data_IF_435759716822
#
_entry.id   IF_435759716822
#
_cell.length_a   1.000
_cell.length_b   1.000
_cell.length_c   1.000
_cell.angle_alpha   90.00
_cell.angle_beta   90.00
_cell.angle_gamma   90.00
#
_symmetry.space_group_name_H-M   'P 1'
#
loop_
_entity.id
_entity.type
_entity.pdbx_description
1 polymer ?
#
# COMPACT_ATOMS: atom_id res chain seq x y z
N UNK A 1 -16.49 -3.50 21.97
CA UNK A 1 -17.40 -2.78 21.56
C UNK A 1 -17.27 -3.12 20.52
N UNK A 2 -18.55 -4.02 19.57
CA UNK A 2 -18.18 -4.59 18.26
C UNK A 2 -18.36 -3.04 16.94
N UNK A 3 -17.15 -3.66 16.11
CA UNK A 3 -16.43 -2.56 14.87
C UNK A 3 -17.86 -2.95 14.29
N UNK A 4 -18.03 -1.88 13.34
CA UNK A 4 -18.69 -2.07 11.96
C UNK A 4 -18.33 -2.76 10.94
N UNK A 5 -18.96 -3.69 9.92
CA UNK A 5 -18.38 -4.22 8.75
C UNK A 5 -17.56 -3.63 8.10
N UNK A 6 -17.43 -2.39 8.12
CA UNK A 6 -16.88 -0.94 7.06
C UNK A 6 -15.69 -1.08 7.79
N UNK A 7 -15.73 -1.03 9.62
CA UNK A 7 -14.57 -0.85 10.06
C UNK A 7 -13.28 -2.05 9.67
N UNK A 8 -13.46 -3.01 9.93
CA UNK A 8 -13.42 -4.58 9.94
C UNK A 8 -12.80 -4.73 8.53
N UNK A 9 -13.38 -4.24 7.37
CA UNK A 9 -13.12 -3.87 6.09
C UNK A 9 -11.94 -3.44 5.94
N UNK A 10 -11.87 -2.14 6.67
CA UNK A 10 -11.07 -1.26 6.65
C UNK A 10 -9.95 -1.61 7.10
N UNK A 11 -10.07 -1.79 8.20
CA UNK A 11 -8.54 -2.88 8.91
C UNK A 11 -7.72 -3.76 7.94
N UNK A 12 -8.45 -4.67 7.30
CA UNK A 12 -8.09 -5.64 6.65
C UNK A 12 -7.53 -5.24 5.16
N UNK A 13 -8.19 -3.80 4.74
CA UNK A 13 -7.34 -3.16 3.25
C UNK A 13 -6.18 -2.81 4.14
N UNK A 14 -5.89 -1.95 4.89
CA UNK A 14 -4.82 -1.87 5.54
C UNK A 14 -3.68 -2.85 5.44
N UNK A 15 -3.83 -3.95 6.16
CA UNK A 15 -3.00 -5.43 6.27
C UNK A 15 -2.44 -5.91 4.64
N UNK A 16 -4.02 -5.83 3.44
CA UNK A 16 -3.97 -6.40 2.81
C UNK A 16 -3.36 -5.64 1.30
N UNK A 17 -3.32 -4.36 1.43
CA UNK A 17 -2.21 -3.31 0.40
C UNK A 17 -2.08 -2.29 0.68
N UNK A 18 -1.73 -1.65 2.28
CA UNK A 18 -0.50 -0.48 2.91
C UNK A 18 0.58 -0.92 3.03
N UNK A 19 0.32 -2.30 4.19
CA UNK A 19 1.61 -3.14 4.51
C UNK A 19 2.72 -3.68 3.47
N UNK A 20 1.85 -4.29 2.32
CA UNK A 20 2.84 -4.71 1.15
C UNK A 20 3.04 -3.59 0.46
N UNK A 21 3.32 -2.29 0.53
CA UNK A 21 3.45 -0.75 0.13
C UNK A 21 4.94 -0.53 0.55
N UNK A 22 5.76 -1.19 1.85
CA UNK A 22 6.66 -0.97 2.64
C UNK A 22 7.75 -1.73 1.80
N UNK A 23 7.76 -2.50 0.74
CA UNK A 23 8.49 -3.37 0.05
C UNK A 23 9.56 -2.48 -0.79
N UNK A 24 8.34 -0.81 -1.22
CA UNK A 24 9.01 -0.27 -2.41
C UNK A 24 10.00 0.80 -1.38
N UNK A 25 10.15 0.90 0.17
CA UNK A 25 11.52 1.88 0.16
C UNK A 25 12.56 0.89 0.92
N UNK A 26 12.20 -0.02 1.15
CA UNK A 26 12.83 -1.32 1.40
C UNK A 26 13.73 -1.84 0.36
N UNK A 27 13.09 -1.89 -1.15
CA UNK A 27 13.84 -1.87 -2.11
C UNK A 27 14.84 -0.83 -2.88
N UNK A 28 14.31 0.39 -2.65
CA UNK A 28 14.29 1.72 -3.18
C UNK A 28 15.15 2.64 -2.37
N UNK A 29 14.90 2.43 -1.12
CA UNK A 29 15.31 3.42 -0.83
C UNK A 29 16.77 3.12 0.19
N UNK A 30 17.81 3.81 0.35
CA UNK A 30 18.85 3.08 0.26
C UNK A 30 19.03 4.24 1.76
N UNK A 31 18.11 4.22 2.54
CA UNK A 31 18.13 4.41 3.82
C UNK A 31 17.85 3.39 4.28
N UNK A 32 16.43 3.02 4.32
CA UNK A 32 15.64 1.72 4.57
C UNK A 32 16.47 0.65 4.18
N UNK A 33 17.02 0.17 3.47
CA UNK A 33 18.11 -0.95 2.82
C UNK A 33 18.75 -1.03 3.63
N UNK A 34 19.37 0.28 3.87
CA UNK A 34 20.38 -0.11 5.38
C UNK A 34 20.17 -0.55 6.83
N UNK A 35 18.85 0.11 7.19
CA UNK A 35 18.34 -0.13 8.35
C UNK A 35 18.13 -1.68 8.63
N UNK A 36 17.46 -2.18 7.64
CA UNK A 36 17.15 -3.28 7.54
C UNK A 36 17.94 -4.43 7.38
N UNK A 37 19.23 -4.42 7.15
CA UNK A 37 20.08 -5.37 6.49
C UNK A 37 20.27 -6.18 7.26
N UNK A 38 20.51 -6.08 8.13
CA UNK A 38 20.95 -7.03 9.70
C UNK A 38 19.40 -7.53 10.19
N UNK A 39 18.26 -6.84 9.91
CA UNK A 39 17.04 -7.23 10.87
C UNK A 39 16.30 -8.74 10.78
N UNK A 40 15.84 -9.71 11.62
CA UNK A 40 15.57 -10.80 11.94
C UNK A 40 14.33 -10.37 12.68
N UNK A 41 13.22 -9.92 12.42
CA UNK A 41 11.80 -9.53 13.08
C UNK A 41 10.34 -9.97 12.46
N UNK A 42 9.90 -10.27 13.34
CA UNK A 42 8.09 -10.28 13.22
C UNK A 42 7.45 -9.32 13.99
N UNK A 43 6.73 -8.32 13.16
CA UNK A 43 5.81 -7.31 13.75
C UNK A 43 4.50 -8.01 13.52
N UNK A 44 3.85 -8.25 14.44
CA UNK A 44 2.54 -8.73 14.45
C UNK A 44 2.06 -7.44 15.17
N UNK A 45 0.58 -7.70 14.30
CA UNK A 45 -0.58 -6.81 14.57
C UNK A 45 -1.57 -7.74 15.24
N UNK A 46 -2.44 -6.96 16.26
CA UNK A 46 -3.75 -7.78 16.65
C UNK A 46 -4.74 -6.80 17.01
N UNK A 47 -6.12 -6.19 16.44
CA UNK A 47 -7.12 -5.75 17.26
C UNK A 47 -8.04 -6.67 17.83
N UNK A 48 -8.31 -6.28 18.79
CA UNK A 48 -9.89 -7.35 19.27
C UNK A 48 -10.86 -6.69 18.74
N UNK A 49 -12.03 -7.70 18.61
CA UNK A 49 -13.25 -7.23 18.61
C UNK A 49 -14.24 -8.66 18.93
N UNK A 50 -15.09 -8.40 19.38
CA UNK A 50 -15.82 -9.68 20.24
C UNK A 50 -16.48 -10.56 19.17
N UNK A 51 -16.48 -10.50 18.07
CA UNK A 51 -16.64 -10.65 16.69
C UNK A 51 -16.18 -11.39 15.88
N UNK A 52 -15.07 -10.25 15.56
CA UNK A 52 -14.37 -10.55 14.53
C UNK A 52 -12.73 -9.96 14.51
N UNK A 53 -12.17 -10.32 15.47
CA UNK A 53 -10.89 -9.65 15.38
C UNK A 53 -10.03 -9.84 14.05
N UNK A 54 -9.63 -8.97 14.18
CA UNK A 54 -8.36 -8.94 12.69
C UNK A 54 -7.02 -8.85 13.21
N UNK A 55 -6.53 -9.63 12.69
CA UNK A 55 -4.98 -9.82 12.71
C UNK A 55 -4.06 -9.82 11.27
N UNK A 56 -2.48 -9.36 11.59
CA UNK A 56 -1.60 -9.75 10.46
C UNK A 56 -0.16 -10.41 10.88
N UNK A 57 0.32 -10.43 10.58
CA UNK A 57 1.87 -10.11 10.35
C UNK A 57 3.19 -9.70 9.48
N UNK A 58 3.76 -9.19 9.82
CA UNK A 58 5.05 -8.74 9.09
C UNK A 58 6.13 -9.36 9.15
N UNK A 59 6.88 -9.92 8.15
CA UNK A 59 8.00 -11.11 8.40
C UNK A 59 9.35 -10.07 7.58
N UNK A 60 10.19 -9.79 8.55
CA UNK A 60 10.98 -8.65 7.81
C UNK A 60 13.08 -10.08 8.58
N UNK A 61 13.95 -10.20 7.25
CA UNK A 61 14.55 -11.14 7.15
C UNK A 61 16.01 -9.94 6.39
N UNK A 62 16.78 -10.49 7.42
CA UNK A 62 18.03 -10.09 6.28
C UNK A 62 18.52 -11.38 5.31
N UNK A 63 18.99 -11.35 4.19
CA UNK A 63 19.25 -11.85 2.98
C UNK A 63 19.86 -13.54 3.05
N UNK A 64 20.61 -13.60 4.61
CA UNK A 64 21.35 -14.93 4.65
C UNK A 64 20.50 -15.68 5.10
N UNK A 65 19.25 -15.24 6.15
CA UNK A 65 17.85 -15.81 6.72
C UNK A 65 16.85 -15.99 5.82
N UNK A 66 16.92 -15.09 5.04
CA UNK A 66 15.35 -15.63 4.02
C UNK A 66 15.76 -16.48 2.80
N UNK A 67 17.02 -16.66 2.67
CA UNK A 67 17.46 -17.91 1.65
C UNK A 67 17.21 -19.03 2.51
N UNK A 68 17.21 -19.26 3.84
CA UNK A 68 17.02 -20.59 4.24
C UNK A 68 15.83 -20.62 4.33
N UNK A 69 14.62 -19.66 4.40
CA UNK A 69 13.14 -20.23 4.33
C UNK A 69 12.76 -20.53 3.02
N UNK A 70 11.44 -20.96 3.75
CA UNK A 70 10.75 -21.84 2.30
C UNK A 70 10.39 -20.63 1.22
N UNK A 71 10.04 -19.59 1.26
CA UNK A 71 9.33 -18.45 0.75
C UNK A 71 10.59 -17.74 -0.14
N UNK A 72 11.98 -17.83 0.73
CA UNK A 72 13.26 -16.80 0.09
C UNK A 72 12.81 -15.60 0.01
N UNK A 73 12.22 -14.81 0.61
CA UNK A 73 11.77 -13.15 0.98
C UNK A 73 12.66 -12.87 2.19
N UNK A 74 12.80 -11.38 1.69
CA UNK A 74 13.56 -10.72 3.19
C UNK A 74 12.16 -10.19 3.63
N UNK A 75 11.11 -10.00 3.19
CA UNK A 75 9.70 -9.28 3.47
C UNK A 75 8.37 -9.70 3.00
N UNK A 76 7.36 -9.93 3.72
CA UNK A 76 5.97 -10.78 3.68
C UNK A 76 5.10 -10.49 4.61
N UNK A 77 3.91 -9.94 3.95
CA UNK A 77 2.84 -9.93 5.26
C UNK A 77 1.87 -10.66 4.71
N UNK A 78 1.30 -11.26 5.95
CA UNK A 78 0.76 -12.20 6.19
C UNK A 78 -0.16 -12.03 6.94
N UNK A 79 -1.76 -12.95 6.67
CA UNK A 79 -3.21 -12.42 7.06
C UNK A 79 -3.15 -13.33 7.97
N UNK A 80 -3.80 -12.98 9.45
CA UNK A 80 -3.95 -13.71 10.58
C UNK A 80 -2.82 -13.74 11.66
N UNK A 81 -3.01 -14.36 12.86
CA UNK A 81 -1.89 -14.12 13.81
C UNK A 81 -1.14 -14.75 13.81
N UNK A 82 0.30 -14.31 13.94
CA UNK A 82 1.16 -14.79 13.73
C UNK A 82 1.79 -16.11 14.82
N UNK A 83 1.53 -17.51 13.88
CA UNK A 83 1.96 -18.72 14.96
C UNK A 83 3.58 -18.92 15.73
N UNK A 84 4.12 -18.12 16.14
CA UNK A 84 5.36 -18.36 16.77
C UNK A 84 6.41 -18.75 16.16
N UNK A 85 6.48 -19.16 14.72
CA UNK A 85 7.49 -19.57 13.68
C UNK A 85 7.53 -18.73 12.36
N UNK A 86 8.09 -19.07 11.89
CA UNK A 86 8.58 -18.87 10.49
C UNK A 86 8.96 -20.45 9.93
N UNK A 87 8.44 -21.07 8.47
CA UNK A 87 8.75 -22.22 7.99
C UNK A 87 10.35 -22.26 7.21
N UNK A 88 11.22 -23.41 7.68
CA UNK A 88 12.68 -23.41 6.65
C UNK A 88 11.90 -23.73 5.58
N UNK A 89 13.34 -23.91 4.80
CA UNK A 89 13.23 -24.90 3.33
C UNK A 89 13.09 -26.38 3.92
N UNK A 90 14.32 -26.48 4.65
CA UNK A 90 14.07 -28.10 5.00
C UNK A 90 13.11 -28.53 6.03
N UNK A 91 11.76 -27.53 6.00
CA UNK A 91 10.89 -27.99 6.65
C UNK A 91 10.58 -27.95 8.34
N UNK A 92 12.07 -27.28 9.11
CA UNK A 92 12.48 -27.21 10.32
C UNK A 92 11.44 -25.39 10.63
N UNK A 93 11.23 -25.10 12.03
CA UNK A 93 11.08 -23.88 12.34
C UNK A 93 12.17 -23.28 12.59
N UNK A 94 11.90 -22.02 12.35
CA UNK A 94 12.97 -20.49 13.25
C UNK A 94 11.55 -19.92 13.96
N UNK A 95 11.92 -20.14 15.51
CA UNK A 95 11.61 -19.71 16.44
C UNK A 95 11.69 -18.04 17.70
N UNK A 96 12.89 -17.91 16.74
CA UNK A 96 13.76 -17.25 18.02
C UNK A 96 13.71 -15.78 17.42
N UNK A 97 13.10 -15.30 16.66
CA UNK A 97 12.92 -14.40 16.01
C UNK A 97 12.45 -13.33 17.50
N UNK A 98 12.47 -11.72 17.13
CA UNK A 98 12.20 -10.43 18.12
C UNK A 98 11.23 -10.35 16.90
N UNK A 99 10.06 -10.51 18.19
CA UNK A 99 8.69 -10.37 17.90
C UNK A 99 8.50 -8.53 17.98
N UNK A 100 7.97 -7.74 17.33
CA UNK A 100 7.25 -6.50 17.95
C UNK A 100 5.69 -6.67 17.95
N UNK A 101 4.85 -6.30 19.33
CA UNK A 101 3.83 -6.81 19.52
C UNK A 101 2.93 -5.07 18.76
N UNK A 102 2.34 -4.91 18.28
CA UNK A 102 1.39 -4.24 17.67
C UNK A 102 -0.17 -4.22 18.18
N UNK A 103 -0.47 -4.21 19.38
CA UNK A 103 -1.97 -4.95 20.20
C UNK A 103 -2.82 -4.00 19.97
N UNK A 104 -3.55 -3.30 19.49
CA UNK A 104 -4.70 -2.62 20.05
C UNK A 104 -5.71 -3.11 20.42
N UNK A 105 -6.41 -2.55 21.64
CA UNK A 105 -7.81 -3.02 22.34
C UNK A 105 -8.96 -2.92 21.66
N UNK A 106 -8.92 -2.25 20.23
CA UNK A 106 -10.45 -2.49 19.54
C UNK A 106 -9.81 -1.94 17.58
N UNK A 107 -10.46 -2.24 17.04
CA UNK A 107 -10.76 -2.27 15.54
C UNK A 107 -10.68 -0.74 15.58
N UNK A 108 -11.47 0.50 16.45
CA UNK A 108 -11.15 1.69 15.93
C UNK A 108 -10.42 2.09 16.54
N UNK A 109 -9.48 1.27 17.33
CA UNK A 109 -8.25 1.99 17.93
C UNK A 109 -6.96 1.79 16.70
N UNK A 110 -7.03 0.57 16.32
CA UNK A 110 -6.44 0.51 15.14
C UNK A 110 -6.22 1.48 13.99
N UNK A 111 -7.72 2.04 13.54
CA UNK A 111 -8.25 2.33 12.73
C UNK A 111 -7.85 4.54 13.00
N UNK A 112 -7.98 4.28 13.97
CA UNK A 112 -7.41 6.16 14.45
C UNK A 112 -6.07 6.12 14.36
N UNK A 113 -5.23 4.96 14.80
CA UNK A 113 -3.75 5.65 14.04
C UNK A 113 -3.45 5.64 13.07
N UNK A 114 -4.28 4.12 11.86
CA UNK A 114 -4.04 4.27 11.14
C UNK A 114 -4.33 5.37 9.91
N UNK A 115 -5.50 6.28 10.23
CA UNK A 115 -6.31 7.13 9.47
C UNK A 115 -5.49 8.63 10.16
N UNK A 116 -5.65 8.67 11.53
CA UNK A 116 -4.89 9.95 12.13
C UNK A 116 -5.62 10.93 11.74
N UNK A 117 -6.65 11.17 12.15
CA UNK A 117 -8.08 12.18 11.44
C UNK A 117 -7.94 13.17 12.71
N UNK A 118 -7.14 12.95 13.86
CA UNK A 118 -6.72 13.56 15.49
C UNK A 118 -5.81 13.40 16.19
N UNK A 119 -5.24 14.16 16.63
CA UNK A 119 -4.19 13.72 17.63
C UNK A 119 -4.65 12.37 18.84
N UNK A 120 -5.84 12.68 19.29
CA UNK A 120 -6.22 12.08 20.13
C UNK A 120 -6.41 10.58 20.18
N UNK A 121 -7.19 10.19 18.87
CA UNK A 121 -7.16 9.42 17.50
C UNK A 121 -5.76 7.84 17.92
N UNK A 122 -5.09 9.07 17.73
CA UNK A 122 -3.27 8.59 17.51
C UNK A 122 -2.63 7.99 18.76
N UNK A 123 -3.65 8.30 20.04
CA UNK A 123 -2.68 8.05 21.55
C UNK A 123 -3.05 6.73 21.50
N UNK A 124 -3.16 5.69 21.16
CA UNK A 124 -3.88 4.22 20.42
C UNK A 124 -2.71 3.91 20.73
N UNK A 125 -1.35 4.10 20.07
CA UNK A 125 -0.03 3.61 19.36
C UNK A 125 0.86 3.51 21.00
N UNK A 126 0.18 4.45 21.71
CA UNK A 126 1.40 4.74 22.92
C UNK A 126 1.81 3.38 24.06
N UNK A 127 0.85 2.82 24.31
CA UNK A 127 0.72 1.02 24.89
C UNK A 127 1.87 0.50 24.02
N UNK A 128 1.69 -0.13 22.52
CA UNK A 128 2.58 -0.34 21.71
C UNK A 128 4.30 0.08 21.85
N UNK A 129 4.15 1.62 21.63
CA UNK A 129 5.47 2.26 21.66
C UNK A 129 5.95 1.51 22.82
N UNK A 130 6.00 2.22 24.03
CA UNK A 130 6.52 1.86 25.53
C UNK A 130 7.14 0.18 25.54
N UNK A 131 5.63 -0.74 25.36
CA UNK A 131 6.09 -1.88 25.28
C UNK A 131 7.33 -2.82 24.13
N UNK A 132 7.29 -1.73 23.07
CA UNK A 132 8.26 -2.10 21.63
C UNK A 132 9.78 -1.24 22.06
N UNK A 133 9.50 -0.71 22.33
CA UNK A 133 10.78 0.90 22.30
C UNK A 133 12.11 0.14 21.98
N UNK A 134 12.34 -0.84 23.26
CA UNK A 134 13.80 -1.62 23.75
C UNK A 134 14.08 -2.57 22.34
N UNK A 135 13.05 -2.68 21.70
CA UNK A 135 13.49 -4.16 20.43
C UNK A 135 14.10 -3.33 19.34
N UNK A 136 15.09 -4.10 18.91
CA UNK A 136 16.51 -3.28 17.87
C UNK A 136 15.68 -2.85 16.50
N UNK A 137 14.47 -3.44 16.18
CA UNK A 137 13.74 -3.27 14.91
C UNK A 137 12.77 -2.33 15.24
N UNK A 138 12.65 -2.05 16.19
CA UNK A 138 11.16 -1.05 16.33
C UNK A 138 11.08 0.53 15.28
N UNK A 139 12.26 1.03 16.22
CA UNK A 139 12.15 2.38 15.43
C UNK A 139 12.59 2.34 13.83
N UNK A 140 13.32 1.35 13.38
CA UNK A 140 13.19 1.20 11.65
C UNK A 140 12.09 0.73 11.39
N UNK A 141 11.23 -0.09 11.81
CA UNK A 141 9.81 0.00 11.97
C UNK A 141 8.80 1.01 11.92
N UNK A 142 9.18 1.80 12.68
CA UNK A 142 8.31 3.11 12.79
C UNK A 142 8.39 3.99 11.69
N UNK A 143 9.66 4.37 11.38
CA UNK A 143 10.24 4.84 10.28
C UNK A 143 9.68 4.24 8.73
N UNK A 144 9.46 3.00 8.54
CA UNK A 144 8.62 2.54 7.45
C UNK A 144 6.83 2.64 7.48
N UNK A 145 6.56 2.72 9.04
CA UNK A 145 5.26 3.33 8.90
C UNK A 145 4.72 5.45 8.61
N UNK A 146 6.23 5.30 8.67
CA UNK A 146 6.16 6.74 8.51
C UNK A 146 6.28 7.31 6.69
N UNK A 147 7.08 6.38 6.40
CA UNK A 147 7.18 6.03 4.67
C UNK A 147 5.23 6.29 4.10
N UNK A 148 4.43 5.26 4.75
CA UNK A 148 3.53 4.88 4.59
C UNK A 148 2.61 6.22 4.56
N UNK A 149 2.29 6.65 5.83
CA UNK A 149 1.98 7.89 5.64
C UNK A 149 1.92 9.36 4.73
N UNK A 150 3.20 9.19 4.25
CA UNK A 150 3.57 9.93 2.87
C UNK A 150 2.59 9.87 1.41
N UNK A 151 1.99 8.67 1.83
CA UNK A 151 1.22 8.01 0.58
C UNK A 151 -0.15 9.13 0.69
N UNK A 152 -0.60 9.49 2.06
CA UNK A 152 -1.67 10.41 1.67
C UNK A 152 -1.18 11.76 1.36
N UNK A 153 -2.69 12.42 1.00
CA UNK A 153 -2.44 13.60 0.45
C UNK A 153 -2.06 14.72 0.81
N UNK A 154 -1.89 14.98 2.28
CA UNK A 154 -1.16 15.80 2.93
C UNK A 154 0.26 15.69 2.61
N UNK A 155 1.05 14.97 2.30
CA UNK A 155 2.48 15.62 2.10
C UNK A 155 3.13 15.30 0.63
N UNK A 156 3.12 16.64 -0.23
CA UNK A 156 3.40 16.62 -1.13
C UNK A 156 4.49 17.20 -1.45
N UNK A 157 5.61 16.55 -2.04
CA UNK A 157 7.05 16.37 -1.97
C UNK A 157 7.48 17.21 -3.20
N UNK A 158 8.65 18.73 -3.35
CA UNK A 158 8.76 19.01 -4.24
C UNK A 158 9.42 18.59 -5.80
N UNK A 159 9.55 19.02 -7.09
CA UNK A 159 10.72 18.45 -7.94
C UNK A 159 12.15 18.66 -7.56
N UNK A 160 12.25 19.44 -6.32
CA UNK A 160 13.74 19.27 -5.64
C UNK A 160 13.80 17.89 -4.70
N UNK A 161 13.09 17.06 -4.29
CA UNK A 161 13.35 15.94 -3.72
C UNK A 161 12.76 14.86 -4.61
N UNK A 162 13.63 14.32 -5.75
CA UNK A 162 12.92 13.31 -6.82
C UNK A 162 12.40 11.92 -6.08
N UNK A 163 13.46 11.53 -4.96
CA UNK A 163 13.39 10.61 -4.36
C UNK A 163 12.30 10.20 -3.47
N UNK A 164 11.81 11.20 -3.03
CA UNK A 164 10.67 11.14 -2.08
C UNK A 164 9.05 11.33 -3.03
N UNK A 165 9.37 11.86 -4.27
CA UNK A 165 8.25 12.18 -5.21
C UNK A 165 8.14 10.57 -5.99
N UNK A 166 8.92 10.08 -6.33
CA UNK A 166 9.15 8.33 -7.00
C UNK A 166 8.68 7.54 -6.00
N UNK A 167 9.32 7.94 -4.74
CA UNK A 167 8.61 6.53 -3.98
C UNK A 167 7.44 6.79 -3.62
N UNK A 168 6.65 8.02 -3.16
CA UNK A 168 4.96 8.29 -3.16
C UNK A 168 4.27 8.11 -4.34
N UNK A 169 4.74 8.43 -5.32
CA UNK A 169 3.90 7.91 -6.52
C UNK A 169 3.77 5.97 -6.47
N UNK A 170 5.10 5.38 -6.47
CA UNK A 170 5.27 4.31 -6.78
C UNK A 170 4.97 3.60 -5.49
N UNK A 171 4.73 3.96 -4.19
CA UNK A 171 3.73 3.46 -3.30
C UNK A 171 2.13 3.28 -3.37
N UNK A 172 1.70 4.54 -3.75
CA UNK A 172 0.48 5.42 -4.05
C UNK A 172 0.24 4.24 -5.34
N UNK A 173 0.65 4.07 -6.41
CA UNK A 173 -0.06 3.79 -7.02
C UNK A 173 -0.05 1.71 -6.94
N UNK A 174 0.86 1.53 -6.32
CA UNK A 174 0.93 0.23 -5.68
C UNK A 174 -0.43 -0.38 -4.60
N UNK A 175 -0.63 1.28 -3.86
CA UNK A 175 -1.84 0.76 -3.19
C UNK A 175 -2.82 0.98 -3.19
N UNK A 176 -3.05 1.73 -4.76
CA UNK A 176 -4.37 1.98 -5.07
C UNK A 176 -5.31 0.45 -5.65
N UNK A 177 -4.05 -0.12 -6.69
CA UNK A 177 -4.17 -1.25 -7.27
C UNK A 177 -4.54 -2.29 -6.81
N UNK A 178 -3.61 -2.60 -5.44
CA UNK A 178 -3.76 -3.03 -4.32
C UNK A 178 -5.26 -3.38 -3.74
N UNK A 179 -5.30 -2.32 -3.44
CA UNK A 179 -6.44 -1.78 -2.64
C UNK A 179 -7.77 -2.34 -3.02
N UNK A 180 -7.92 -1.51 -4.41
CA UNK A 180 -8.65 -2.39 -5.16
C UNK A 180 -9.46 -3.93 -4.99
N UNK A 181 -8.17 -4.80 -5.68
CA UNK A 181 -7.99 -5.85 -5.46
C UNK A 181 -8.61 -6.81 -4.66
N UNK A 182 -8.15 -6.12 -3.30
CA UNK A 182 -8.29 -6.71 -1.93
C UNK A 182 -10.00 -6.29 -1.29
N UNK A 183 -10.01 -5.32 -2.03
CA UNK A 183 -11.91 -4.79 -1.43
C UNK A 183 -12.53 -5.91 -2.35
N UNK A 184 -12.63 -5.98 -3.81
CA UNK A 184 -13.18 -7.06 -4.42
C UNK A 184 -13.08 -8.66 -3.30
N UNK A 185 -11.58 -8.54 -3.19
CA UNK A 185 -11.53 -10.50 -2.45
C UNK A 185 -12.53 -10.16 -1.30
N UNK A 186 -12.41 -9.40 -0.42
CA UNK A 186 -13.07 -9.07 0.97
C UNK A 186 -14.46 -8.79 0.69
N UNK A 187 -15.39 -8.85 -0.43
CA UNK A 187 -16.92 -8.92 -0.95
C UNK A 187 -17.06 -7.05 -0.79
N UNK A 188 -16.47 -6.42 -0.63
CA UNK A 188 -16.76 -4.77 -0.72
C UNK A 188 -17.90 -4.57 -2.11
N UNK A 189 -19.31 -4.37 -1.06
CA UNK A 189 -20.39 -4.32 -2.43
C UNK A 189 -19.76 -3.70 -3.50
N UNK A 190 -19.49 -2.39 -3.45
CA UNK A 190 -19.02 -1.33 -4.67
C UNK A 190 -18.25 -1.99 -5.65
N UNK A 191 -17.41 -2.38 -4.88
CA UNK A 191 -15.86 -2.99 -5.82
C UNK A 191 -16.86 -4.58 -6.84
N UNK A 192 -17.18 -5.22 -6.20
CA UNK A 192 -17.46 -6.85 -6.48
C UNK A 192 -18.82 -6.32 -7.60
N UNK A 193 -19.88 -5.67 -7.38
CA UNK A 193 -20.69 -5.02 -8.23
C UNK A 193 -20.07 -4.32 -9.85
N UNK A 194 -19.21 -3.70 -9.14
CA UNK A 194 -18.33 -2.83 -10.82
C UNK A 194 -18.07 -4.00 -11.35
N UNK A 195 -16.94 -5.09 -10.36
CA UNK A 195 -15.76 -6.34 -11.15
C UNK A 195 -17.31 -7.00 -12.13
N UNK A 196 -18.12 -7.39 -12.01
CA UNK A 196 -19.07 -8.41 -12.36
C UNK A 196 -19.64 -7.74 -13.79
N UNK A 197 -19.32 -6.30 -13.59
CA UNK A 197 -19.93 -5.46 -15.15
C UNK A 197 -18.14 -5.62 -15.94
N UNK A 198 -17.74 -5.97 -15.19
CA UNK A 198 -16.39 -5.78 -16.35
C UNK A 198 -16.51 -7.36 -17.37
N UNK A 199 -15.84 -7.07 -18.75
CA UNK A 199 -15.15 -8.50 -19.41
C UNK A 199 -13.89 -8.61 -18.45
N UNK A 200 -13.00 -9.21 -19.59
CA UNK A 200 -11.39 -9.49 -19.22
C UNK A 200 -10.79 -8.23 -19.35
N UNK A 201 -10.78 -7.32 -18.42
CA UNK A 201 -9.84 -6.08 -19.03
C UNK A 201 -8.62 -5.51 -17.80
N UNK A 202 -7.78 -4.67 -18.80
CA UNK A 202 -6.75 -4.14 -17.76
C UNK A 202 -6.78 -2.90 -17.51
N UNK A 203 -6.40 -2.11 -16.78
CA UNK A 203 -6.88 -0.80 -16.10
C UNK A 203 -5.31 -0.18 -15.94
N UNK A 204 -4.61 -0.04 -16.85
CA UNK A 204 -3.02 0.08 -16.14
C UNK A 204 -2.89 1.64 -16.11
N UNK A 205 -2.04 1.92 -15.08
CA UNK A 205 -1.38 3.27 -14.97
C UNK A 205 0.22 3.23 -15.19
N UNK A 206 0.93 4.00 -16.16
CA UNK A 206 2.11 4.48 -16.25
C UNK A 206 2.71 5.59 -15.94
N UNK A 207 3.71 6.01 -15.04
CA UNK A 207 4.03 7.23 -15.39
C UNK A 207 5.79 7.20 -15.85
N UNK A 208 6.16 8.35 -16.50
CA UNK A 208 7.72 8.12 -17.16
C UNK A 208 8.49 8.73 -16.15
N UNK A 209 9.76 8.38 -16.42
CA UNK A 209 11.18 8.27 -15.37
C UNK A 209 11.24 9.56 -14.80
N UNK A 210 11.96 9.93 -13.93
CA UNK A 210 12.26 10.88 -13.16
C UNK A 210 13.79 11.33 -14.31
N UNK A 211 13.42 12.54 -14.81
CA UNK A 211 15.12 13.20 -15.73
C UNK A 211 15.78 14.33 -14.47
N UNK A 212 16.48 14.41 -14.89
CA UNK A 212 17.77 15.30 -14.36
C UNK A 212 17.70 16.72 -15.18
N UNK A 213 18.12 17.90 -14.51
CA UNK A 213 18.36 18.92 -15.52
C UNK A 213 18.76 18.61 -16.55
N UNK A 214 19.87 17.45 -17.11
CA UNK A 214 20.58 17.50 -18.11
C UNK A 214 19.37 16.41 -19.19
N UNK A 215 18.43 15.86 -18.61
CA UNK A 215 17.53 14.83 -19.62
C UNK A 215 18.18 13.29 -18.97
N UNK A 216 18.96 13.25 -18.17
CA UNK A 216 19.58 11.79 -17.86
C UNK A 216 18.23 11.29 -16.95
N UNK A 217 17.89 9.99 -16.85
CA UNK A 217 16.98 9.05 -16.24
C UNK A 217 17.68 9.11 -14.33
N UNK A 218 16.92 9.55 -13.35
CA UNK A 218 17.44 9.25 -12.15
C UNK A 218 16.63 8.16 -11.57
N UNK A 219 15.35 8.06 -11.85
CA UNK A 219 14.57 7.58 -11.31
C UNK A 219 13.98 6.58 -12.77
N UNK A 220 13.70 5.19 -12.65
CA UNK A 220 12.81 4.63 -13.82
C UNK A 220 11.32 5.07 -14.07
N UNK A 221 10.45 5.03 -15.19
CA UNK A 221 9.49 4.19 -15.30
C UNK A 221 8.41 3.86 -14.39
N UNK A 222 7.57 4.22 -13.59
CA UNK A 222 6.59 3.43 -12.61
C UNK A 222 5.43 2.47 -13.79
N UNK A 223 5.08 1.68 -13.24
CA UNK A 223 4.03 1.09 -14.24
C UNK A 223 3.02 -0.42 -12.69
N UNK A 224 1.89 0.21 -12.61
CA UNK A 224 1.34 -0.71 -11.76
C UNK A 224 -0.32 -1.05 -12.91
N UNK A 225 -0.80 -2.04 -12.24
CA UNK A 225 -2.26 -2.69 -13.09
C UNK A 225 -3.09 -3.16 -12.23
N UNK A 226 -4.50 -3.21 -12.21
CA UNK A 226 -5.20 -3.42 -12.10
C UNK A 226 -6.26 -4.77 -12.94
N UNK A 227 -5.64 -5.75 -13.31
CA UNK A 227 -6.14 -7.06 -14.17
C UNK A 227 -7.97 -7.33 -13.71
N UNK A 228 -9.07 -7.45 -13.92
CA UNK A 228 -10.65 -7.47 -14.27
C UNK A 228 -10.62 -8.80 -15.00
N UNK A 229 -11.08 -9.92 -14.45
CA UNK A 229 -11.64 -11.11 -15.39
C UNK A 229 -12.66 -11.72 -14.70
N UNK A 230 -14.10 -11.92 -15.38
CA UNK A 230 -14.90 -13.00 -14.59
C UNK A 230 -15.30 -12.45 -13.04
N UNK A 231 -15.99 -11.69 -12.83
CA UNK A 231 -15.72 -11.06 -10.91
C UNK A 231 -14.33 -11.11 -10.79
N UNK A 232 -13.35 -11.34 -10.59
CA UNK A 232 -12.16 -11.51 -10.49
C UNK A 232 -11.34 -10.25 -10.52
N UNK A 233 -10.33 -10.11 -9.35
CA UNK A 233 -9.28 -9.29 -9.77
C UNK A 233 -8.28 -9.56 -9.45
N UNK A 234 -6.68 -8.95 -9.81
CA UNK A 234 -5.58 -9.30 -9.90
C UNK A 234 -4.65 -7.79 -9.75
N UNK A 235 -3.97 -7.14 -8.72
CA UNK A 235 -3.40 -6.05 -8.67
C UNK A 235 -1.95 -6.93 -9.33
N UNK A 236 -1.31 -5.94 -10.16
CA UNK A 236 -0.02 -6.13 -10.31
C UNK A 236 1.20 -4.83 -10.57
N UNK A 237 2.24 -4.67 -10.64
CA UNK A 237 3.40 -4.10 -10.68
C UNK A 237 4.20 -4.47 -11.64
N UNK A 238 4.56 -2.96 -12.66
CA UNK A 238 5.19 -3.09 -13.89
C UNK A 238 3.73 -2.72 -14.89
N UNK A 239 4.15 -2.78 -16.01
CA UNK A 239 3.60 -2.66 -16.84
C UNK A 239 3.14 -4.39 -17.63
N UNK A 240 1.57 -4.36 -17.92
CA UNK A 240 1.01 -5.43 -18.10
C UNK A 240 1.15 -5.99 -19.42
N UNK A 241 1.90 -6.88 -19.91
CA UNK A 241 2.93 -7.12 -21.23
C UNK A 241 1.48 -8.23 -22.29
N UNK A 242 0.93 -9.18 -21.46
CA UNK A 242 0.27 -10.11 -22.28
C UNK A 242 -0.54 -9.49 -23.36
N UNK A 243 -1.74 -8.42 -23.26
CA UNK A 243 -2.80 -8.01 -23.43
C UNK A 243 -2.59 -6.41 -23.48
N UNK A 244 -3.02 -5.65 -24.58
CA UNK A 244 -2.79 -4.41 -24.20
C UNK A 244 -4.03 -3.48 -23.29
N UNK A 245 -3.36 -2.56 -22.62
CA UNK A 245 -4.80 -1.91 -21.65
C UNK A 245 -5.84 -1.76 -21.85
N UNK A 246 -7.33 -2.10 -21.57
CA UNK A 246 -8.82 -1.41 -21.88
C UNK A 246 -8.55 0.42 -21.46
N UNK A 247 -7.90 0.68 -20.56
CA UNK A 247 -7.44 2.17 -20.39
C UNK A 247 -6.04 2.10 -19.82
N UNK A 248 -5.12 2.99 -20.05
CA UNK A 248 -4.08 3.37 -19.81
C UNK A 248 -4.05 4.52 -19.46
N UNK A 249 -3.68 5.05 -18.27
CA UNK A 249 -3.44 5.98 -17.95
C UNK A 249 -1.76 6.37 -17.38
N UNK A 250 -1.52 7.51 -18.86
CA UNK A 250 -0.22 8.02 -19.03
C UNK A 250 0.05 8.94 -18.52
N UNK A 251 0.96 8.82 -17.48
CA UNK A 251 1.47 10.13 -16.74
C UNK A 251 2.81 10.82 -17.38
N UNK A 252 2.97 12.07 -17.94
CA UNK A 252 4.19 12.35 -18.25
C UNK A 252 5.83 12.03 -17.28
N UNK A 253 5.37 12.05 -16.24
CA UNK A 253 6.22 11.96 -14.99
C UNK A 253 5.75 11.94 -14.02
N UNK A 254 6.62 11.48 -12.21
CA UNK A 254 5.93 11.53 -10.94
C UNK A 254 5.29 13.11 -10.45
N UNK A 255 5.66 14.14 -10.97
CA UNK A 255 5.06 15.35 -10.47
C UNK A 255 3.68 15.74 -11.69
N UNK A 256 3.26 15.35 -12.71
CA UNK A 256 1.62 14.92 -13.19
C UNK A 256 0.72 13.89 -12.39
N UNK A 257 1.68 12.62 -12.16
CA UNK A 257 1.00 11.70 -10.91
C UNK A 257 0.37 12.65 -9.88
N UNK A 258 1.69 13.46 -9.24
CA UNK A 258 1.20 14.08 -7.86
C UNK A 258 0.16 14.79 -8.13
N UNK A 259 -0.03 15.29 -8.90
CA UNK A 259 -0.81 16.93 -9.69
C UNK A 259 -2.30 16.47 -8.89
N UNK A 260 -2.49 15.02 -9.83
CA UNK A 260 -3.72 14.19 -9.37
C UNK A 260 -3.94 13.65 -7.89
N UNK A 261 -2.73 12.79 -7.66
CA UNK A 261 -2.70 12.06 -6.82
C UNK A 261 -3.14 13.01 -5.17
N UNK A 262 -2.74 14.44 -5.00
CA UNK A 262 -2.42 15.11 -4.48
C UNK A 262 -3.77 16.39 -4.26
N UNK A 263 -5.00 15.64 -5.31
CA UNK A 263 -6.16 16.86 -5.20
C UNK A 263 -5.35 18.24 -5.65
N UNK A 264 -4.05 18.58 -6.20
CA UNK A 264 -4.23 19.79 -6.84
C UNK A 264 -4.70 20.36 -7.82
N UNK A 265 -5.26 18.86 -8.57
CA UNK A 265 -6.20 19.49 -10.22
C UNK A 265 -7.19 18.06 -10.05
N UNK A 266 -8.39 18.92 -10.40
CA UNK A 266 -9.09 17.69 -11.03
C UNK A 266 -8.68 16.64 -12.15
N UNK A 267 -9.18 15.41 -12.29
CA UNK A 267 -8.89 14.62 -13.41
C UNK A 267 -9.02 15.44 -14.36
N UNK A 268 -10.15 15.98 -15.12
CA UNK A 268 -10.27 16.49 -16.30
C UNK A 268 -9.06 17.99 -16.74
N UNK A 269 -8.35 18.35 -15.33
CA UNK A 269 -7.55 19.48 -15.38
C UNK A 269 -6.26 18.99 -15.38
N UNK A 270 -6.34 17.74 -15.27
CA UNK A 270 -4.95 17.10 -15.40
C UNK A 270 -4.62 16.60 -16.69
N UNK A 271 -5.73 16.00 -17.46
CA UNK A 271 -5.92 15.84 -19.05
C UNK A 271 -5.68 17.08 -19.82
N UNK A 272 -6.39 18.05 -19.32
CA UNK A 272 -5.81 19.25 -20.32
C UNK A 272 -4.98 19.92 -19.87
N UNK A 273 -4.08 19.61 -19.09
CA UNK A 273 -2.94 20.06 -18.92
C UNK A 273 -1.90 18.77 -19.19
N UNK A 274 -1.73 18.41 -20.02
CA UNK A 274 -1.40 17.10 -19.96
C UNK A 274 -0.34 16.62 -19.44
N UNK A 275 -0.38 16.36 -18.01
CA UNK A 275 -0.22 15.76 -17.11
C UNK A 275 -0.58 14.09 -17.09
N UNK A 276 -1.58 13.90 -17.65
CA UNK A 276 -1.57 12.66 -17.97
C UNK A 276 -2.74 12.52 -19.45
N UNK A 277 -2.13 11.57 -20.08
CA UNK A 277 -3.07 10.92 -21.65
C UNK A 277 -3.73 9.73 -21.16
N UNK A 278 -5.15 9.88 -21.39
CA UNK A 278 -5.74 8.40 -21.58
C UNK A 278 -5.63 7.99 -22.75
N UNK A 279 -5.67 6.73 -22.69
CA UNK A 279 -5.53 5.85 -24.00
C UNK A 279 -5.96 4.53 -23.88
N UNK A 280 -7.01 3.72 -24.90
CA UNK A 280 -7.65 3.17 -25.21
C UNK A 280 -9.37 3.65 -24.98
N UNK A 281 -10.16 2.74 -24.50
CA UNK A 281 -11.38 3.22 -24.23
C UNK A 281 -11.68 3.83 -23.00
N UNK A 282 -10.65 4.86 -22.93
CA UNK A 282 -10.77 6.06 -22.06
C UNK A 282 -12.32 6.96 -21.60
N UNK A 283 -12.56 7.23 -22.94
CA UNK A 283 -13.91 8.11 -22.54
C UNK A 283 -14.65 8.24 -21.72
N UNK A 284 -15.39 6.54 -22.00
CA UNK A 284 -16.74 6.14 -21.48
C UNK A 284 -16.29 5.34 -19.81
N UNK A 285 -14.79 4.85 -19.85
CA UNK A 285 -14.42 4.13 -18.53
C UNK A 285 -13.85 4.61 -17.85
N UNK A 286 -12.47 5.60 -17.75
CA UNK A 286 -11.42 6.41 -17.07
C UNK A 286 -12.32 7.20 -16.14
N UNK A 287 -13.71 7.70 -16.34
CA UNK A 287 -14.10 7.86 -15.14
C UNK A 287 -15.27 7.37 -14.33
N UNK A 288 -15.56 5.94 -14.59
CA UNK A 288 -16.26 5.03 -13.74
C UNK A 288 -14.69 4.51 -13.34
N UNK A 289 -13.90 4.09 -13.30
CA UNK A 289 -12.82 3.54 -12.44
C UNK A 289 -11.99 4.42 -11.52
N UNK A 290 -11.93 5.91 -12.20
CA UNK A 290 -11.83 6.81 -10.82
C UNK A 290 -12.79 7.43 -9.98
N UNK A 291 -14.14 7.30 -10.37
CA UNK A 291 -15.55 6.77 -9.27
C UNK A 291 -15.02 5.55 -8.06
N UNK A 292 -14.90 4.59 -8.53
CA UNK A 292 -14.43 3.40 -7.29
C UNK A 292 -13.28 3.30 -7.32
N UNK A 293 -12.40 3.66 -7.73
CA UNK A 293 -10.58 4.43 -6.94
C UNK A 293 -11.13 5.60 -6.27
N UNK A 294 -11.76 6.51 -6.02
CA UNK A 294 -12.18 7.33 -5.31
C UNK A 294 -13.04 6.41 -4.06
N UNK A 295 -14.10 6.13 -4.11
CA UNK A 295 -14.93 5.53 -3.17
C UNK A 295 -13.76 4.74 -2.39
N UNK A 296 -13.00 3.47 -2.84
CA UNK A 296 -12.33 2.97 -2.14
C UNK A 296 -10.52 3.45 -1.30
N UNK A 297 -11.22 4.62 -2.08
CA UNK A 297 -9.95 5.41 -1.44
C UNK A 297 -10.27 6.32 -0.08
N UNK A 298 -11.63 6.64 0.00
CA UNK A 298 -12.23 7.17 1.24
C UNK A 298 -12.49 6.05 2.68
N UNK A 299 -12.21 4.84 2.10
CA UNK A 299 -11.90 3.76 2.94
C UNK A 299 -10.90 4.05 4.04
N UNK A 300 -9.69 4.41 3.51
CA UNK A 300 -8.01 4.53 3.84
C UNK A 300 -7.40 5.91 4.20
N UNK A 301 -8.56 6.71 3.46
CA UNK A 301 -7.93 7.93 4.11
C UNK A 301 -9.61 8.77 4.98
N UNK A 302 -8.81 9.67 5.95
CA UNK A 302 -9.37 9.84 6.37
C UNK A 302 -10.70 11.36 5.92
N UNK A 303 -11.97 11.25 6.26
CA UNK A 303 -12.88 12.06 5.56
C UNK A 303 -12.02 13.52 5.52
N UNK A 304 -12.52 14.51 4.49
CA UNK A 304 -11.91 15.57 5.03
C UNK A 304 -13.03 16.08 5.93
N UNK A 305 -12.47 17.29 6.55
CA UNK A 305 -12.88 18.30 7.72
C UNK A 305 -13.34 19.14 6.80
N UNK A 306 -15.20 19.31 6.72
CA UNK A 306 -16.06 20.08 6.47
C UNK A 306 -15.62 21.08 7.30
#
# INVERSE_FOLDING_TARGET
MKASEIDVMTAKLFFRAAFPAMKVPLTESAKHIKKFEKINTVVSFKAEDDENPVACYIVFLDEATAEKTALKKRFKVYQGEYPGYIEMEDGSQLTCLEVINMHFKSIKALLGVFKGAKASDQMGILPCIFKNMSKKAFFPFLGLMMELTKTGPKFNPSAKDPLNQYLKVKMSLYLITTALSSANKLGWTPMTKWTERQSDRIYQFQVGPTLDKKGNEIYPAIGAYLRVKAGNTKAGRGVYERKRPFVLFDFINPDGCLALLSGKYEFVECVAKKYVAIIGSGDSYAPQFNEIMALCQSLLVPAPKK
#
